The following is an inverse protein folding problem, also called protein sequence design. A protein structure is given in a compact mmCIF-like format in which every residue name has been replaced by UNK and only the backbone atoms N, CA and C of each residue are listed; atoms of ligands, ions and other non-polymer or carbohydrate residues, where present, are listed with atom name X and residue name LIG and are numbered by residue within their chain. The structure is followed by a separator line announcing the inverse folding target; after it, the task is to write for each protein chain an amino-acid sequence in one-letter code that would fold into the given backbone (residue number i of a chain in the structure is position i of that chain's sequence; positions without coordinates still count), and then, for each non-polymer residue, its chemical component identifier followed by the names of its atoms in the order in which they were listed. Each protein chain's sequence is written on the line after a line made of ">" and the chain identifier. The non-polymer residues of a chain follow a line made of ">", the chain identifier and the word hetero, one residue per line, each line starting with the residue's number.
data_IF_776535803488
#
_entry.id   IF_776535803488
#
_cell.length_a   1.000
_cell.length_b   1.000
_cell.length_c   1.000
_cell.angle_alpha   90.00
_cell.angle_beta   90.00
_cell.angle_gamma   90.00
#
_symmetry.space_group_name_H-M   'P 1'
#
loop_
_entity.id
_entity.type
_entity.pdbx_description
1 polymer ?
#
# COMPACT_ATOMS: atom_id res chain seq x y z
N UNK A 1 17.25 16.12 1.35
CA UNK A 1 16.06 16.03 0.41
C UNK A 1 14.73 15.88 0.96
N UNK A 2 13.69 15.84 0.97
CA UNK A 2 12.58 15.10 1.15
C UNK A 2 11.79 14.02 0.15
N UNK A 3 10.37 13.95 0.24
CA UNK A 3 9.55 13.35 -0.36
C UNK A 3 9.23 13.86 -1.33
N UNK A 4 9.51 13.68 -2.82
CA UNK A 4 8.67 14.18 -3.91
C UNK A 4 7.29 14.73 -3.71
N UNK A 5 6.73 15.87 -4.14
CA UNK A 5 5.51 16.79 -4.08
C UNK A 5 4.44 15.22 -4.76
N UNK A 6 4.51 14.69 -5.52
CA UNK A 6 4.19 13.59 -5.75
C UNK A 6 3.68 12.42 -4.97
N UNK A 7 4.74 12.04 -4.45
CA UNK A 7 4.77 10.99 -3.40
C UNK A 7 3.97 11.50 -2.16
N UNK A 8 4.00 12.69 -1.62
CA UNK A 8 3.67 13.33 -0.54
C UNK A 8 2.34 13.19 -1.02
N UNK A 9 1.73 13.51 -2.32
CA UNK A 9 0.04 13.31 -2.40
C UNK A 9 -0.39 12.02 -2.06
N UNK A 10 0.19 11.04 -2.81
CA UNK A 10 0.06 9.74 -2.44
C UNK A 10 0.39 9.48 -1.23
N UNK A 11 0.89 9.50 -0.02
CA UNK A 11 0.74 9.59 1.73
C UNK A 11 -0.18 10.41 1.64
N UNK A 12 -0.56 11.10 1.34
CA UNK A 12 -1.67 12.12 1.77
C UNK A 12 -3.21 11.48 1.54
N UNK A 13 -3.23 10.99 0.47
CA UNK A 13 -4.65 10.26 -0.74
C UNK A 13 -5.01 9.16 0.22
N UNK A 14 -3.93 8.50 0.74
CA UNK A 14 -3.98 7.07 1.73
C UNK A 14 -3.71 6.99 3.02
N UNK A 15 -4.00 8.19 3.66
CA UNK A 15 -3.53 8.66 4.63
C UNK A 15 -4.02 8.24 6.04
N UNK A 16 -5.83 8.08 5.57
CA UNK A 16 -6.84 7.94 6.87
C UNK A 16 -6.89 5.98 6.12
N UNK A 17 -6.59 5.23 5.16
CA UNK A 17 -6.35 3.74 5.45
C UNK A 17 -4.67 3.83 6.11
N UNK A 18 -3.55 4.28 5.69
CA UNK A 18 -2.32 3.83 6.31
C UNK A 18 -2.53 4.43 7.92
N UNK A 19 -3.45 4.79 8.37
CA UNK A 19 -3.65 5.28 10.11
C UNK A 19 -4.28 4.65 10.76
N UNK A 20 -5.42 3.99 9.77
CA UNK A 20 -6.41 2.91 10.79
C UNK A 20 -6.41 1.29 10.33
N UNK A 21 -5.90 1.14 9.17
CA UNK A 21 -5.90 -0.49 8.88
C UNK A 21 -4.13 -0.80 8.83
N UNK A 22 -3.12 0.28 8.87
CA UNK A 22 -1.80 -0.27 8.97
C UNK A 22 -1.47 -0.90 10.06
N UNK A 23 -0.80 -1.73 10.86
CA UNK A 23 -0.40 -1.83 12.19
C UNK A 23 0.86 -1.79 11.76
N UNK A 24 1.81 -0.59 12.07
CA UNK A 24 3.03 -0.46 12.05
C UNK A 24 4.17 -1.50 12.96
N UNK A 25 3.55 -1.66 14.43
CA UNK A 25 3.87 -2.59 15.12
C UNK A 25 4.70 -3.52 14.62
N UNK A 26 3.81 -4.75 13.92
CA UNK A 26 4.36 -5.61 13.42
C UNK A 26 5.06 -5.49 12.07
N UNK A 27 5.30 -4.22 11.36
CA UNK A 27 6.17 -4.12 10.65
C UNK A 27 7.93 -3.79 10.84
N UNK A 28 8.15 -3.25 12.40
CA UNK A 28 9.00 -2.18 12.53
C UNK A 28 10.12 -3.38 12.55
N UNK A 29 10.45 -4.04 12.09
CA UNK A 29 11.58 -5.09 12.36
C UNK A 29 12.05 -4.93 11.26
N UNK A 30 11.01 -5.26 10.03
CA UNK A 30 11.23 -5.40 8.26
C UNK A 30 11.85 -4.01 7.85
N UNK A 31 11.14 -2.93 8.70
CA UNK A 31 10.96 -1.47 8.15
C UNK A 31 12.77 -1.25 8.61
N UNK A 32 12.90 -1.58 9.97
CA UNK A 32 14.40 -1.14 9.96
C UNK A 32 15.76 -2.19 9.63
N UNK A 33 15.29 -3.40 8.89
CA UNK A 33 16.31 -4.10 7.87
C UNK A 33 16.36 -3.58 6.74
N UNK A 34 14.95 -3.02 6.70
CA UNK A 34 15.32 -2.21 5.00
C UNK A 34 16.26 -0.54 5.10
N UNK A 35 16.41 -0.48 6.74
CA UNK A 35 16.69 1.07 6.96
C UNK A 35 15.45 2.26 6.46
N UNK A 36 14.28 1.61 6.74
CA UNK A 36 13.33 3.05 6.35
C UNK A 36 12.88 3.86 7.69
N UNK A 37 13.53 2.61 8.83
CA UNK A 37 13.55 3.55 9.95
C UNK A 37 15.32 2.73 11.05
N UNK A 38 15.63 4.24 11.64
CA UNK A 38 16.89 3.27 12.48
C UNK A 38 15.81 3.12 14.05
N UNK A 39 16.92 2.47 14.75
CA UNK A 39 16.55 2.00 16.34
C UNK A 39 16.07 2.96 17.13
N UNK A 40 16.44 4.71 16.64
CA UNK A 40 15.52 5.61 17.78
C UNK A 40 14.37 5.72 17.54
N UNK A 41 13.67 5.63 15.80
CA UNK A 41 12.71 5.67 15.09
C UNK A 41 11.84 4.75 15.86
N UNK A 42 12.23 3.52 15.60
CA UNK A 42 11.57 1.77 15.95
C UNK A 42 10.91 2.29 17.41
N UNK A 43 11.77 2.51 18.42
CA UNK A 43 11.71 2.88 19.77
C UNK A 43 11.01 3.52 19.71
N UNK A 44 11.00 5.04 19.63
CA UNK A 44 9.96 6.05 19.55
C UNK A 44 8.30 5.44 19.12
N UNK A 45 8.81 4.59 18.08
CA UNK A 45 7.12 4.19 17.77
C UNK A 45 6.37 3.12 18.85
N UNK A 46 7.26 2.40 19.61
CA UNK A 46 6.81 1.06 20.34
C UNK A 46 6.12 1.69 21.44
N UNK A 47 6.53 2.26 21.98
CA UNK A 47 5.92 2.97 23.13
C UNK A 47 4.63 3.76 23.15
N UNK A 48 4.55 4.24 21.82
CA UNK A 48 3.36 5.14 21.50
C UNK A 48 1.99 4.44 21.32
N UNK A 49 0.82 4.42 21.85
CA UNK A 49 -0.40 4.34 21.99
C UNK A 49 -1.39 5.13 22.38
N UNK A 50 -2.43 5.30 21.10
CA UNK A 50 -2.98 4.01 20.50
C UNK A 50 -2.57 3.67 19.36
N UNK A 51 -2.44 2.59 18.60
CA UNK A 51 -1.58 1.89 17.23
C UNK A 51 -2.06 3.46 16.17
N UNK A 52 -3.45 3.84 16.17
CA UNK A 52 -3.32 4.56 15.13
C UNK A 52 -2.57 5.87 15.65
N UNK A 53 -2.22 6.46 16.91
CA UNK A 53 -1.39 7.58 16.64
C UNK A 53 0.22 7.35 16.51
N UNK A 54 0.71 5.65 17.07
CA UNK A 54 1.56 5.09 16.18
C UNK A 54 1.93 5.08 14.64
N UNK A 55 1.12 4.91 13.83
CA UNK A 55 0.59 4.94 12.71
C UNK A 55 1.15 6.54 12.27
N UNK A 56 0.26 7.55 12.51
CA UNK A 56 0.30 8.73 12.16
C UNK A 56 1.49 9.53 12.42
N UNK A 57 2.62 9.13 13.42
CA UNK A 57 3.54 9.35 14.17
C UNK A 57 4.49 8.53 12.92
N UNK A 58 4.78 7.57 12.27
CA UNK A 58 5.30 6.37 11.45
C UNK A 58 5.09 7.38 10.05
N UNK A 59 3.79 7.50 9.78
CA UNK A 59 3.65 8.78 7.97
C UNK A 59 4.21 9.88 8.60
N UNK A 60 4.32 10.75 9.51
CA UNK A 60 5.25 12.15 9.92
C UNK A 60 6.78 11.41 9.78
N UNK A 61 7.18 10.31 10.15
CA UNK A 61 8.54 10.03 9.78
C UNK A 61 9.03 9.99 8.24
N UNK A 62 8.27 9.06 7.41
CA UNK A 62 8.03 8.82 6.58
C UNK A 62 8.08 10.06 5.64
N UNK A 63 7.23 11.27 5.65
CA UNK A 63 7.24 12.55 5.46
C UNK A 63 8.54 13.05 4.95
N UNK A 64 9.45 13.05 6.13
CA UNK A 64 10.67 13.45 5.99
C UNK A 64 11.93 12.43 6.00
N UNK A 65 11.66 11.42 5.17
CA UNK A 65 12.13 10.62 4.39
C UNK A 65 12.39 10.54 3.32
N UNK A 66 13.54 9.93 2.06
CA UNK A 66 13.64 10.15 0.98
C UNK A 66 12.54 9.59 -0.04
N UNK A 67 12.22 9.48 -1.26
CA UNK A 67 11.86 9.00 -2.05
C UNK A 67 12.25 7.26 -2.36
N UNK A 68 13.31 7.23 -2.24
CA UNK A 68 13.81 5.96 -1.94
C UNK A 68 13.50 5.14 -0.93
N UNK A 69 13.12 5.65 0.58
CA UNK A 69 12.67 5.12 1.30
C UNK A 69 11.49 4.85 1.17
N UNK A 70 10.85 5.49 0.87
CA UNK A 70 9.21 5.29 0.46
C UNK A 70 9.25 3.82 -0.31
N UNK A 71 10.16 3.60 -1.30
CA UNK A 71 10.18 2.76 -2.40
C UNK A 71 10.44 1.64 -1.65
N UNK A 72 11.27 1.84 -0.64
CA UNK A 72 11.97 0.07 0.47
C UNK A 72 10.46 0.23 0.95
N UNK A 73 9.77 1.09 2.22
CA UNK A 73 8.44 0.94 2.87
C UNK A 73 7.21 0.06 1.73
N UNK A 74 7.27 0.54 0.62
CA UNK A 74 6.15 -0.05 -0.36
C UNK A 74 6.91 -1.76 -0.52
N UNK A 75 7.99 -1.94 -0.89
CA UNK A 75 8.57 -3.35 -0.71
C UNK A 75 8.27 -4.25 0.06
N UNK A 76 8.60 -3.51 1.49
CA UNK A 76 8.00 -4.00 3.10
C UNK A 76 6.74 -4.54 3.43
N UNK A 77 5.62 -3.82 2.91
CA UNK A 77 4.29 -4.13 2.82
C UNK A 77 4.04 -5.01 1.38
N UNK A 78 4.71 -4.96 0.73
CA UNK A 78 4.82 -5.88 -0.49
C UNK A 78 4.99 -7.34 -0.26
N UNK A 79 6.25 -7.61 0.97
CA UNK A 79 6.94 -9.11 1.45
C UNK A 79 6.09 -9.03 2.47
N UNK A 80 4.81 -8.55 2.83
CA UNK A 80 4.27 -8.89 4.27
C UNK A 80 3.25 -10.24 3.80
N UNK A 81 2.75 -11.14 4.75
CA UNK A 81 1.83 -12.04 4.34
C UNK A 81 -0.17 -12.14 4.34
N UNK A 82 -0.31 -10.37 4.94
CA UNK A 82 -1.43 -9.87 5.16
C UNK A 82 -1.74 -9.74 3.41
N UNK A 83 -2.41 -10.45 2.48
CA UNK A 83 -2.84 -9.89 1.32
C UNK A 83 -2.94 -8.23 0.88
N UNK A 84 -3.95 -7.94 2.44
CA UNK A 84 -4.56 -6.54 2.35
C UNK A 84 -2.73 -5.68 2.48
N UNK A 85 -2.39 -5.51 3.16
CA UNK A 85 -0.56 -5.19 3.33
C UNK A 85 -0.06 -5.27 1.84
N UNK A 86 0.03 -6.47 1.32
CA UNK A 86 0.70 -6.35 0.26
C UNK A 86 -0.25 -5.81 -1.34
N UNK A 87 -1.16 -5.54 -1.58
CA UNK A 87 -1.88 -4.58 -2.05
C UNK A 87 -1.98 -3.51 -1.90
N UNK A 88 -2.10 -2.98 -0.56
CA UNK A 88 -1.79 -1.80 -0.23
C UNK A 88 -0.35 -0.98 -0.72
N UNK A 89 0.68 -2.19 -0.50
CA UNK A 89 2.23 -1.85 -0.92
C UNK A 89 2.38 -1.58 -2.87
N UNK A 90 1.28 -2.49 -2.97
CA UNK A 90 1.35 -2.42 -4.81
C UNK A 90 0.50 -1.04 -5.17
N UNK A 91 -0.48 -1.04 -4.78
CA UNK A 91 -1.73 0.76 -4.97
C UNK A 91 -0.65 1.63 -4.78
N UNK A 92 0.39 1.34 -3.90
CA UNK A 92 0.78 3.18 -3.24
C UNK A 92 2.34 2.99 -4.34
N UNK A 93 2.64 2.07 -4.49
CA UNK A 93 4.07 2.17 -5.75
C UNK A 93 3.59 2.73 -7.27
N UNK A 94 2.26 1.60 -7.61
CA UNK A 94 2.06 2.56 -8.72
C UNK A 94 1.36 3.94 -8.72
N UNK A 95 0.51 4.06 -7.62
CA UNK A 95 -0.01 6.11 -7.50
C UNK A 95 1.84 6.48 -7.58
N UNK A 96 2.70 5.95 -6.83
CA UNK A 96 4.11 6.76 -6.78
C UNK A 96 4.69 6.62 -8.25
N UNK A 97 4.83 5.73 -9.10
CA UNK A 97 5.54 5.62 -10.46
C UNK A 97 4.83 6.87 -11.60
N UNK A 98 3.10 7.19 -11.13
CA UNK A 98 2.43 7.88 -12.08
C UNK A 98 2.24 7.01 -12.83
N UNK A 99 1.90 5.53 -12.59
CA UNK A 99 1.47 5.09 -13.68
C UNK A 99 0.29 5.05 -13.55
N UNK A 100 -0.99 5.77 -14.16
CA UNK A 100 -2.03 6.24 -14.59
C UNK A 100 -2.71 4.67 -15.07
N UNK A 101 -2.52 3.60 -14.88
CA UNK A 101 -3.11 2.74 -15.71
C UNK A 101 -4.41 2.55 -14.64
N UNK A 102 -5.82 3.02 -15.13
CA UNK A 102 -7.08 3.00 -15.14
C UNK A 102 -7.06 1.50 -15.36
N UNK A 103 -7.80 0.56 -14.76
CA UNK A 103 -9.00 -0.94 -15.09
C UNK A 103 -9.41 -0.65 -13.54
N UNK A 104 -9.94 0.05 -12.81
CA UNK A 104 -12.00 -0.47 -13.04
C UNK A 104 -11.95 -1.75 -13.16
N UNK A 105 -12.74 -2.37 -12.32
CA UNK A 105 -13.97 -3.07 -12.47
C UNK A 105 -14.55 -3.65 -12.66
N UNK A 106 -15.12 -4.65 -12.59
CA UNK A 106 -16.42 -5.73 -13.15
C UNK A 106 -16.92 -5.72 -14.01
N UNK A 107 -16.74 -6.99 -14.64
CA UNK A 107 -17.85 -7.98 -15.11
C UNK A 107 -18.59 -8.77 -14.63
N UNK A 108 -19.63 -8.18 -13.86
CA UNK A 108 -20.94 -9.06 -13.30
C UNK A 108 -21.72 -8.52 -14.93
N UNK A 109 -22.15 -9.91 -15.53
CA UNK A 109 -23.19 -10.21 -16.46
C UNK A 109 -22.83 -11.81 -16.46
N UNK A 110 -23.99 -12.77 -15.90
CA UNK A 110 -25.47 -12.87 -15.54
C UNK A 110 -25.87 -14.34 -16.88
N UNK A 111 -26.95 -14.49 -16.31
CA UNK A 111 -27.12 -16.04 -16.21
C UNK A 111 -27.44 -16.44 -17.77
N UNK A 112 -27.42 -17.46 -18.43
CA UNK A 112 -27.74 -18.53 -18.83
C UNK A 112 -28.35 -18.29 -20.27
N UNK A 113 -28.29 -18.70 -21.77
CA UNK A 113 -29.08 -19.45 -22.69
C UNK A 113 -28.48 -21.11 -23.12
N UNK A 114 -29.53 -21.83 -23.21
CA UNK A 114 -29.25 -23.21 -23.59
C UNK A 114 -29.61 -22.66 -25.38
N UNK A 115 -28.57 -23.47 -26.05
CA UNK A 115 -29.18 -24.23 -27.15
C UNK A 115 -28.75 -23.51 -28.78
N UNK A 116 -27.51 -24.34 -29.57
CA UNK A 116 -27.13 -24.13 -30.77
C UNK A 116 -28.24 -25.01 -31.74
N UNK A 117 -28.83 -24.38 -32.27
CA UNK A 117 -29.62 -24.67 -33.20
C UNK A 117 -29.14 -24.40 -34.78
N UNK A 118 -29.42 -26.04 -35.09
CA UNK A 118 -29.76 -25.85 -36.80
C UNK A 118 -28.45 -25.87 -37.79
N UNK A 119 -28.01 -26.97 -38.44
CA UNK A 119 -28.53 -27.58 -40.02
C UNK A 119 -27.77 -27.27 -41.10
N UNK A 120 -27.88 -27.74 -41.98
CA UNK A 120 -27.95 -28.71 -43.12
C UNK A 120 -27.02 -29.23 -44.06
N UNK A 121 -26.92 -30.57 -44.55
CA UNK A 121 -25.92 -31.05 -45.55
C UNK A 121 -26.51 -32.49 -46.56
N UNK A 122 -26.90 -31.99 -47.20
CA UNK A 122 -27.14 -33.03 -48.85
C UNK A 122 -27.15 -33.99 -48.61
#
# INVERSE_FOLDING_TARGET
>A
MGLSDHIQKVIDNNREKLTNDLSVKHLLIDLNTKKVLNYDEMDELEDIKPEKKQNAKFLRFLERKEDRDFDKFCEVLQGNQASALQNLGLKLRNEACGDSTAQGQDSHDGVGAVKNIETPGD
#
